data_IF_084608189813
#
_entry.id   IF_084608189813
#
_cell.length_a   1.000
_cell.length_b   1.000
_cell.length_c   1.000
_cell.angle_alpha   90.00
_cell.angle_beta   90.00
_cell.angle_gamma   90.00
#
_symmetry.space_group_name_H-M   'P 1'
#
loop_
_entity.id
_entity.type
_entity.pdbx_description
1 polymer ?
#
# COMPACT_ATOMS: atom_id res chain seq x y z
N UNK A 1 32.38 3.37 50.04
CA UNK A 1 31.69 2.60 50.46
C UNK A 1 30.53 3.57 51.89
N UNK A 2 29.37 3.30 51.19
CA UNK A 2 28.06 3.79 52.19
C UNK A 2 26.97 3.19 51.90
N UNK A 3 26.55 2.79 52.91
CA UNK A 3 25.94 1.52 53.05
C UNK A 3 24.03 1.84 52.85
N UNK A 4 23.25 0.92 51.99
CA UNK A 4 22.38 0.90 52.13
C UNK A 4 21.08 0.92 52.73
N UNK A 5 20.43 1.30 53.14
CA UNK A 5 19.47 1.24 54.11
C UNK A 5 18.20 0.45 53.16
N UNK A 6 17.49 -0.86 53.34
CA UNK A 6 16.31 -1.43 53.01
C UNK A 6 15.75 -1.33 53.85
N UNK A 7 14.01 -0.40 53.49
CA UNK A 7 12.79 -0.61 54.16
C UNK A 7 11.78 -1.19 53.29
N UNK A 8 11.48 -1.90 53.98
CA UNK A 8 10.26 -2.90 53.18
C UNK A 8 8.98 -2.27 54.11
N UNK A 9 7.97 -1.95 53.57
CA UNK A 9 6.56 -1.12 53.95
C UNK A 9 5.56 -1.84 52.71
N UNK A 10 5.30 -3.12 52.75
CA UNK A 10 3.95 -3.78 52.32
C UNK A 10 2.73 -2.71 52.67
N UNK A 11 2.01 -1.85 51.88
CA UNK A 11 0.67 -1.50 52.09
C UNK A 11 0.09 -1.78 50.79
N UNK A 12 -0.90 -2.93 51.32
CA UNK A 12 -1.98 -3.17 50.43
C UNK A 12 -2.96 -2.21 50.20
N UNK A 13 -2.66 -1.96 49.12
CA UNK A 13 -3.96 -0.73 48.69
C UNK A 13 -5.09 -1.56 48.16
N UNK A 14 -6.09 -1.61 48.49
CA UNK A 14 -7.30 -2.30 48.43
C UNK A 14 -8.18 -1.60 47.38
N UNK A 15 -7.73 -2.01 46.18
CA UNK A 15 -8.74 -1.64 44.91
C UNK A 15 -9.81 -1.81 45.04
N UNK A 16 -10.30 -0.93 45.78
CA UNK A 16 -12.19 -0.51 45.11
C UNK A 16 -12.26 -0.81 43.41
N UNK A 17 -13.24 -2.01 43.32
CA UNK A 17 -13.46 -2.31 41.67
C UNK A 17 -15.17 -1.57 41.82
N UNK A 18 -14.93 0.26 41.79
CA UNK A 18 -16.41 0.44 41.69
C UNK A 18 -16.28 -0.01 40.26
N UNK A 19 -16.97 -1.05 40.05
CA UNK A 19 -17.86 -1.32 38.55
C UNK A 19 -19.14 -0.06 38.38
N UNK A 20 -18.54 0.60 38.27
CA UNK A 20 -19.27 1.70 37.41
C UNK A 20 -19.89 0.90 36.05
N UNK A 21 -21.15 1.18 36.17
CA UNK A 21 -21.77 0.84 34.75
C UNK A 21 -21.75 1.91 34.53
N UNK A 22 -20.76 2.43 33.93
CA UNK A 22 -20.46 3.29 32.29
C UNK A 22 -21.85 2.70 31.65
N UNK A 23 -23.14 3.64 31.63
CA UNK A 23 -23.74 3.30 30.62
C UNK A 23 -23.12 3.94 29.12
N UNK A 24 -22.54 2.71 28.53
CA UNK A 24 -21.56 2.82 26.65
C UNK A 24 -23.34 3.88 26.45
N UNK A 25 -22.90 5.15 26.04
CA UNK A 25 -23.95 5.63 25.04
C UNK A 25 -23.86 4.94 23.98
N UNK A 26 -25.44 4.44 23.66
CA UNK A 26 -25.41 3.40 22.93
C UNK A 26 -24.74 4.13 21.36
N UNK A 27 -24.06 3.87 21.01
CA UNK A 27 -23.59 4.91 19.52
C UNK A 27 -24.27 4.43 19.24
N UNK A 28 -24.38 5.50 18.54
CA UNK A 28 -25.99 5.82 17.74
C UNK A 28 -25.77 5.37 16.27
N UNK A 29 -26.27 4.32 15.94
CA UNK A 29 -26.05 3.33 14.60
C UNK A 29 -26.30 4.53 13.88
N UNK A 30 -25.40 4.50 13.17
CA UNK A 30 -25.93 5.47 11.64
C UNK A 30 -26.63 5.04 10.92
N UNK A 31 -27.75 6.47 10.30
CA UNK A 31 -28.58 5.74 9.91
C UNK A 31 -28.37 4.98 8.65
N UNK A 32 -29.31 3.79 8.21
CA UNK A 32 -29.42 2.55 7.36
C UNK A 32 -29.65 3.66 6.09
N UNK A 33 -28.58 3.30 5.40
CA UNK A 33 -28.61 3.90 3.96
C UNK A 33 -29.70 3.46 3.30
N UNK A 34 -30.64 3.61 2.40
CA UNK A 34 -31.92 3.29 1.87
C UNK A 34 -31.10 2.55 0.63
N UNK A 35 -31.91 1.62 0.97
CA UNK A 35 -31.68 0.16 -0.18
C UNK A 35 -31.27 0.45 -1.48
N UNK A 36 -31.92 1.37 -2.44
CA UNK A 36 -31.46 1.80 -3.59
C UNK A 36 -29.51 2.22 -3.40
N UNK A 37 -29.28 2.74 -2.38
CA UNK A 37 -27.83 2.98 -2.17
C UNK A 37 -26.97 1.54 -1.97
N UNK A 38 -27.21 1.10 -0.69
CA UNK A 38 -26.39 -0.51 -0.72
C UNK A 38 -26.56 -1.38 -1.99
N UNK A 39 -27.44 -1.39 -2.95
CA UNK A 39 -27.27 -1.70 -4.15
C UNK A 39 -26.75 -1.44 -5.02
N UNK A 40 -26.44 -0.10 -5.33
CA UNK A 40 -25.72 1.33 -5.95
C UNK A 40 -24.31 0.84 -6.00
N UNK A 41 -24.12 0.62 -4.57
CA UNK A 41 -22.26 0.15 -3.59
C UNK A 41 -21.94 -1.77 -4.29
N UNK A 42 -23.48 -2.08 -3.68
CA UNK A 42 -22.74 -3.53 -4.49
C UNK A 42 -22.54 -3.84 -5.88
N UNK A 43 -23.42 -3.13 -6.41
CA UNK A 43 -22.68 -3.14 -7.86
C UNK A 43 -21.58 -2.47 -8.42
N UNK A 44 -21.61 -1.21 -7.87
CA UNK A 44 -20.01 -0.72 -8.07
C UNK A 44 -18.36 -2.06 -7.64
N UNK A 45 -19.22 -2.34 -6.31
CA UNK A 45 -18.09 -3.09 -5.90
C UNK A 45 -17.37 -4.42 -6.55
N UNK A 46 -18.59 -5.23 -7.18
CA UNK A 46 -18.79 -6.41 -8.01
C UNK A 46 -17.82 -5.72 -9.47
N UNK A 47 -17.65 -4.15 -9.84
CA UNK A 47 -17.46 -3.85 -10.76
C UNK A 47 -15.74 -3.57 -10.83
N UNK A 48 -15.33 -3.49 -9.40
CA UNK A 48 -14.12 -2.63 -8.92
C UNK A 48 -13.15 -3.86 -8.55
N UNK A 49 -13.89 -5.35 -8.23
CA UNK A 49 -13.23 -6.90 -7.95
C UNK A 49 -12.60 -7.24 -9.89
N UNK A 50 -13.44 -6.93 -10.37
CA UNK A 50 -13.16 -7.12 -11.35
C UNK A 50 -11.84 -6.59 -12.75
N UNK A 51 -11.84 -5.15 -11.68
CA UNK A 51 -10.40 -4.15 -12.11
C UNK A 51 -11.46 -3.16 -13.03
N UNK A 52 -12.77 -3.23 -13.36
CA UNK A 52 -13.52 -2.51 -13.80
C UNK A 52 -13.81 -0.80 -12.99
N UNK A 53 -13.03 -0.61 -12.38
CA UNK A 53 -13.14 0.94 -12.00
C UNK A 53 -13.55 1.98 -12.38
N UNK A 54 -13.72 2.22 -14.24
CA UNK A 54 -14.84 3.29 -14.92
C UNK A 54 -15.72 2.98 -14.50
N UNK A 55 -16.74 1.58 -14.80
CA UNK A 55 -17.68 0.92 -14.44
C UNK A 55 -18.04 0.93 -13.28
N UNK A 56 -17.49 1.13 -12.34
CA UNK A 56 -17.70 1.66 -10.76
C UNK A 56 -18.14 2.47 -10.66
N UNK A 57 -17.25 3.72 -11.43
CA UNK A 57 -17.47 5.49 -11.12
C UNK A 57 -18.58 5.58 -11.33
N UNK A 58 -18.96 5.17 -13.06
CA UNK A 58 -20.05 5.41 -13.63
C UNK A 58 -21.83 5.13 -13.07
N UNK A 59 -20.95 3.68 -11.94
CA UNK A 59 -22.37 3.56 -11.65
C UNK A 59 -22.17 4.87 -9.81
N UNK A 60 -21.45 4.82 -9.52
CA UNK A 60 -21.73 6.13 -8.29
C UNK A 60 -21.84 7.13 -8.62
N UNK A 61 -21.58 7.68 -9.73
CA UNK A 61 -21.82 9.20 -10.62
C UNK A 61 -22.91 8.88 -10.96
N UNK A 62 -23.49 8.36 -11.47
CA UNK A 62 -25.37 8.42 -12.01
C UNK A 62 -26.06 8.03 -10.64
N UNK A 63 -25.37 7.04 -9.82
CA UNK A 63 -26.45 7.50 -8.52
C UNK A 63 -26.42 8.87 -7.86
N UNK A 64 -25.15 9.37 -7.69
CA UNK A 64 -25.21 10.92 -6.97
C UNK A 64 -25.74 11.63 -7.86
N UNK A 65 -26.18 11.79 -8.93
CA UNK A 65 -27.10 12.32 -9.92
C UNK A 65 -28.50 12.41 -9.47
N UNK A 66 -28.96 11.32 -9.18
CA UNK A 66 -30.35 10.87 -9.51
C UNK A 66 -30.47 10.92 -7.35
N UNK A 67 -29.49 10.56 -6.58
CA UNK A 67 -29.79 10.95 -5.08
C UNK A 67 -29.62 12.47 -4.82
N UNK A 68 -29.31 13.77 -6.05
CA UNK A 68 -29.11 14.96 -5.25
C UNK A 68 -29.88 15.34 -4.28
N UNK A 69 -28.87 15.88 -3.21
CA UNK A 69 -29.64 16.43 -1.92
C UNK A 69 -30.45 15.90 -0.60
N UNK A 70 -29.88 14.17 -1.14
CA UNK A 70 -29.77 13.40 -0.02
C UNK A 70 -28.45 13.01 0.95
N UNK A 71 -28.48 13.00 1.88
CA UNK A 71 -27.49 12.01 2.82
C UNK A 71 -26.31 11.35 1.81
N UNK A 72 -27.48 10.25 1.22
CA UNK A 72 -26.79 9.04 0.31
C UNK A 72 -25.61 10.09 -0.68
N UNK A 73 -26.35 10.38 -1.49
CA UNK A 73 -25.58 11.50 -2.62
C UNK A 73 -24.75 12.22 -2.39
N UNK A 74 -24.35 12.68 -1.21
CA UNK A 74 -23.91 13.61 -0.70
C UNK A 74 -22.00 12.27 -0.33
N UNK A 75 -22.34 11.11 0.31
CA UNK A 75 -21.53 9.96 0.61
C UNK A 75 -21.17 8.97 -0.25
N UNK A 76 -21.55 9.24 -1.63
CA UNK A 76 -21.12 8.80 -3.05
C UNK A 76 -19.73 9.25 -3.02
N UNK A 77 -19.43 9.98 -2.95
CA UNK A 77 -18.22 11.21 -3.21
C UNK A 77 -17.04 10.22 -2.34
N UNK A 78 -17.14 9.95 -1.09
CA UNK A 78 -16.17 8.92 -0.50
C UNK A 78 -16.03 7.78 -1.47
N UNK A 79 -17.06 6.88 -1.89
CA UNK A 79 -16.49 5.41 -2.50
C UNK A 79 -15.98 6.04 -3.96
N UNK A 80 -16.23 7.02 -4.31
CA UNK A 80 -15.55 7.78 -5.63
C UNK A 80 -14.13 7.50 -5.35
N UNK A 81 -13.82 8.39 -4.38
CA UNK A 81 -12.71 8.65 -3.92
C UNK A 81 -11.80 7.41 -3.33
N UNK A 82 -12.85 6.69 -2.94
CA UNK A 82 -11.55 5.09 -2.25
C UNK A 82 -11.20 4.52 -3.20
N UNK A 83 -11.97 4.05 -4.69
CA UNK A 83 -11.91 3.40 -5.82
C UNK A 83 -10.51 3.91 -6.74
N UNK A 84 -10.60 5.44 -6.34
CA UNK A 84 -9.50 6.05 -7.14
C UNK A 84 -7.96 6.26 -6.42
N UNK A 85 -8.01 6.22 -5.24
CA UNK A 85 -6.83 5.78 -4.47
C UNK A 85 -6.78 4.46 -4.05
N UNK A 86 -6.96 3.09 -4.55
CA UNK A 86 -7.18 1.89 -4.48
C UNK A 86 -5.50 1.33 -5.70
N UNK A 87 -4.89 0.91 -5.13
CA UNK A 87 -3.64 0.61 -5.38
C UNK A 87 -3.81 -0.60 -6.98
N UNK A 88 -4.93 -1.00 -6.96
CA UNK A 88 -5.04 -2.04 -7.88
C UNK A 88 -5.79 -0.99 -9.19
N UNK A 89 -6.14 -0.08 -9.16
CA UNK A 89 -6.64 0.70 -10.35
C UNK A 89 -5.20 1.36 -10.66
N UNK A 90 -4.80 0.95 -11.50
CA UNK A 90 -3.66 1.61 -12.38
C UNK A 90 -4.38 2.67 -13.26
N UNK A 91 -5.38 2.95 -13.79
CA UNK A 91 -5.75 3.99 -14.57
C UNK A 91 -5.65 5.51 -13.83
N UNK A 92 -6.31 5.63 -12.62
CA UNK A 92 -6.20 6.52 -11.73
C UNK A 92 -4.62 7.18 -11.19
N UNK A 93 -3.82 7.82 -10.56
CA UNK A 93 -3.14 8.81 -9.80
C UNK A 93 -3.74 8.56 -8.50
N UNK A 94 -2.56 8.43 -7.37
CA UNK A 94 -2.50 8.44 -5.86
C UNK A 94 -3.18 9.98 -5.71
N UNK A 95 -2.42 10.86 -6.70
CA UNK A 95 -2.61 12.38 -6.07
C UNK A 95 -3.94 12.76 -6.40
N UNK A 96 -4.62 12.43 -7.37
CA UNK A 96 -6.04 12.40 -7.90
C UNK A 96 -6.59 11.95 -6.73
N UNK A 97 -6.90 11.00 -5.88
CA UNK A 97 -7.31 10.03 -5.22
C UNK A 97 -7.69 11.07 -3.93
N UNK A 98 -6.31 11.51 -3.39
CA UNK A 98 -6.00 12.50 -2.27
C UNK A 98 -6.82 13.61 -2.47
N UNK A 99 -6.74 14.29 -3.87
CA UNK A 99 -8.20 15.68 -4.30
C UNK A 99 -8.99 15.31 -4.09
N UNK A 100 -9.77 14.23 -4.28
CA UNK A 100 -10.79 13.55 -4.21
C UNK A 100 -11.56 13.39 -2.50
N UNK A 101 -10.15 12.74 -1.57
CA UNK A 101 -10.34 12.74 -0.23
C UNK A 101 -10.78 14.29 0.29
N UNK A 102 -9.54 15.50 0.00
CA UNK A 102 -9.75 16.54 0.33
C UNK A 102 -11.02 17.13 -0.07
N UNK A 103 -11.53 17.10 -1.23
CA UNK A 103 -12.80 17.69 -1.52
C UNK A 103 -14.29 16.94 -0.96
N UNK A 104 -14.44 15.85 -0.61
CA UNK A 104 -15.41 14.95 0.22
C UNK A 104 -15.29 15.64 1.59
N UNK A 105 -13.95 15.71 2.31
CA UNK A 105 -13.48 16.29 3.33
C UNK A 105 -14.13 17.66 3.91
N UNK A 106 -13.80 18.20 2.65
CA UNK A 106 -14.32 20.16 2.82
C UNK A 106 -15.83 19.74 2.23
N UNK A 107 -16.49 18.99 2.05
CA UNK A 107 -18.17 19.58 1.43
C UNK A 107 -18.84 19.26 2.82
N UNK A 108 -19.58 20.19 3.14
CA UNK A 108 -20.70 20.25 4.47
C UNK A 108 -21.54 19.09 4.24
N UNK A 109 -22.38 18.64 5.49
CA UNK A 109 -22.96 17.36 5.23
C UNK A 109 -22.65 16.13 5.06
N UNK A 110 -21.08 15.57 4.72
CA UNK A 110 -20.73 14.60 4.82
C UNK A 110 -20.24 14.43 6.24
N UNK A 111 -20.58 13.11 6.48
CA UNK A 111 -20.42 12.46 8.09
C UNK A 111 -20.03 11.25 8.28
N UNK A 112 -20.78 10.13 6.99
CA UNK A 112 -20.65 8.79 7.85
C UNK A 112 -19.57 7.85 7.30
N UNK A 113 -18.18 8.67 6.70
CA UNK A 113 -17.09 8.16 6.18
C UNK A 113 -15.96 8.96 6.37
N UNK A 114 -16.50 9.96 7.40
CA UNK A 114 -15.47 11.02 7.41
C UNK A 114 -13.96 10.78 8.46
N UNK A 115 -14.25 9.83 9.24
CA UNK A 115 -12.82 8.76 9.72
C UNK A 115 -12.52 8.48 8.97
N UNK A 116 -13.02 7.37 8.51
CA UNK A 116 -12.81 6.49 7.01
C UNK A 116 -11.64 7.43 6.21
N UNK A 117 -12.13 8.36 5.66
CA UNK A 117 -11.52 8.71 4.53
C UNK A 117 -10.42 9.79 5.02
N UNK A 118 -9.86 10.33 6.49
CA UNK A 118 -8.89 11.08 7.31
C UNK A 118 -7.90 10.02 6.90
N UNK A 119 -8.15 8.78 7.26
CA UNK A 119 -7.45 7.63 7.57
C UNK A 119 -6.77 7.12 5.90
N UNK A 120 -7.35 6.75 5.05
CA UNK A 120 -7.41 6.59 3.78
C UNK A 120 -6.33 7.97 2.93
N UNK A 121 -6.98 8.71 3.51
CA UNK A 121 -6.38 10.17 2.42
C UNK A 121 -4.36 10.41 3.47
N UNK A 122 -4.41 10.09 4.90
CA UNK A 122 -2.83 10.29 5.37
C UNK A 122 -2.53 8.82 4.72
N UNK A 123 -2.64 7.52 4.30
CA UNK A 123 -2.16 6.27 4.18
C UNK A 123 -1.95 6.70 2.22
N UNK A 124 -2.76 7.43 1.65
CA UNK A 124 -2.30 7.70 0.47
C UNK A 124 -1.12 8.94 0.19
N UNK A 125 -0.91 9.33 1.26
CA UNK A 125 0.07 10.60 1.72
C UNK A 125 0.93 9.66 1.30
N UNK A 126 1.20 9.48 2.65
CA UNK A 126 2.35 8.35 2.92
C UNK A 126 2.92 7.05 1.36
N UNK A 127 1.96 6.38 0.88
CA UNK A 127 2.15 5.96 -0.53
C UNK A 127 3.01 6.42 -1.13
N UNK A 128 1.80 8.21 -1.46
CA UNK A 128 3.14 8.84 -3.00
C UNK A 128 4.41 9.27 -2.19
N UNK A 129 4.49 9.75 -0.96
CA UNK A 129 5.94 10.12 -0.42
C UNK A 129 6.81 8.82 -0.75
N UNK A 130 6.47 7.63 -0.41
CA UNK A 130 7.31 6.46 -0.54
C UNK A 130 7.43 6.50 -2.10
N UNK A 131 6.68 6.05 -3.03
CA UNK A 131 7.09 6.31 -4.81
C UNK A 131 7.62 7.46 -4.99
N UNK A 132 7.79 8.27 -4.45
CA UNK A 132 8.42 9.36 -4.79
C UNK A 132 10.24 9.54 -4.30
N UNK A 133 10.45 8.63 -3.03
CA UNK A 133 11.45 8.26 -2.88
C UNK A 133 12.10 6.91 -3.51
N UNK A 134 11.53 5.88 -4.22
CA UNK A 134 12.27 5.33 -4.94
C UNK A 134 13.04 5.56 -6.03
N UNK A 135 14.26 5.44 -6.22
CA UNK A 135 15.22 6.16 -7.59
C UNK A 135 13.89 5.71 -8.92
N UNK A 136 13.44 6.40 -9.28
CA UNK A 136 13.13 6.04 -10.83
C UNK A 136 14.53 5.06 -11.25
N UNK A 137 14.22 3.88 -11.18
CA UNK A 137 15.25 2.95 -12.04
C UNK A 137 15.05 3.56 -13.65
N UNK A 138 15.78 4.00 -14.19
CA UNK A 138 15.91 4.77 -15.63
C UNK A 138 16.75 3.36 -15.69
N UNK A 139 16.36 2.82 -16.50
CA UNK A 139 16.50 1.37 -17.40
C UNK A 139 17.92 2.04 -18.31
N UNK A 140 18.85 2.74 -17.54
CA UNK A 140 20.40 2.97 -18.85
C UNK A 140 20.75 1.62 -18.61
N UNK A 141 19.78 0.86 -19.64
CA UNK A 141 20.10 -0.47 -20.26
C UNK A 141 19.85 -0.93 -21.28
N UNK A 142 20.28 -0.16 -22.54
CA UNK A 142 19.96 -0.42 -23.73
C UNK A 142 21.75 -1.29 -24.14
N UNK A 143 22.67 -0.06 -23.73
CA UNK A 143 24.40 0.26 -24.45
C UNK A 143 24.98 -0.44 -23.37
N UNK A 144 24.89 -0.45 -22.13
CA UNK A 144 25.79 -0.55 -20.99
C UNK A 144 25.83 -2.12 -20.98
N UNK A 145 24.91 -3.14 -20.41
CA UNK A 145 24.09 -4.08 -19.81
C UNK A 145 24.90 -5.35 -21.61
N UNK A 146 24.66 -4.68 -22.47
CA UNK A 146 25.25 -5.78 -23.51
C UNK A 146 26.49 -5.68 -23.44
N UNK A 147 27.37 -4.68 -23.75
CA UNK A 147 28.67 -4.52 -23.29
C UNK A 147 29.36 -5.28 -22.46
N UNK A 148 28.91 -4.99 -21.28
CA UNK A 148 28.91 -6.07 -19.68
C UNK A 148 29.04 -7.36 -19.95
N UNK A 149 27.79 -7.93 -20.53
CA UNK A 149 27.71 -9.25 -21.13
C UNK A 149 28.72 -9.68 -21.76
N UNK A 150 29.05 -8.97 -23.07
CA UNK A 150 30.03 -9.14 -23.94
C UNK A 150 31.32 -9.36 -23.51
N UNK A 151 32.02 -8.37 -22.59
CA UNK A 151 33.18 -8.01 -21.84
C UNK A 151 33.52 -9.47 -20.84
N UNK A 152 32.25 -10.20 -20.03
CA UNK A 152 31.97 -10.74 -19.34
C UNK A 152 32.44 -12.47 -20.19
N UNK A 153 31.20 -12.49 -21.32
CA UNK A 153 31.52 -13.36 -21.81
C UNK A 153 33.04 -13.58 -22.53
N UNK A 154 33.85 -12.61 -23.09
CA UNK A 154 34.99 -12.73 -23.61
C UNK A 154 36.00 -13.39 -22.15
N UNK A 155 35.97 -12.71 -21.42
CA UNK A 155 36.79 -12.76 -20.28
C UNK A 155 36.39 -14.53 -19.75
N UNK A 156 35.16 -15.06 -19.69
CA UNK A 156 35.03 -16.52 -19.47
C UNK A 156 35.98 -17.55 -20.52
N UNK A 157 35.87 -16.40 -21.78
CA UNK A 157 36.46 -17.74 -22.89
C UNK A 157 38.04 -18.25 -22.89
N UNK A 158 38.39 -16.41 -22.19
CA UNK A 158 39.79 -16.25 -22.44
C UNK A 158 40.29 -17.33 -20.59
N UNK A 159 39.58 -17.49 -20.12
CA UNK A 159 39.75 -18.38 -18.94
C UNK A 159 39.80 -19.58 -19.05
N UNK A 160 38.82 -20.22 -20.06
CA UNK A 160 38.45 -21.38 -20.52
C UNK A 160 39.79 -21.86 -21.36
N UNK A 161 40.03 -20.48 -22.31
CA UNK A 161 41.47 -21.33 -23.19
C UNK A 161 42.56 -21.62 -22.50
N UNK A 162 42.99 -20.38 -21.45
CA UNK A 162 44.22 -20.98 -20.50
C UNK A 162 44.08 -21.71 -19.50
N UNK A 163 42.92 -22.10 -19.60
CA UNK A 163 42.36 -23.04 -18.33
C UNK A 163 42.99 -24.46 -19.21
N UNK A 164 42.40 -24.94 -20.37
CA UNK A 164 42.47 -25.87 -21.13
C UNK A 164 44.59 -25.63 -22.22
N UNK A 165 45.05 -24.33 -22.21
CA UNK A 165 46.39 -24.34 -22.68
C UNK A 165 47.05 -25.39 -21.13
N UNK A 166 46.57 -25.16 -19.71
CA UNK A 166 47.33 -25.45 -19.15
C UNK A 166 47.42 -27.10 -18.85
N UNK A 167 46.31 -27.67 -19.24
CA UNK A 167 45.86 -29.14 -18.64
C UNK A 167 46.67 -29.61 -20.28
N UNK A 168 46.61 -28.72 -21.02
CA UNK A 168 47.65 -29.86 -22.64
C UNK A 168 49.08 -29.68 -21.79
N UNK A 169 49.38 -28.60 -20.95
CA UNK A 169 51.12 -29.01 -20.58
C UNK A 169 51.46 -29.96 -20.01
N UNK A 170 50.47 -29.81 -19.05
CA UNK A 170 50.37 -30.51 -17.65
C UNK A 170 50.65 -32.13 -18.12
N UNK A 171 49.58 -32.50 -19.10
CA UNK A 171 49.50 -33.99 -20.20
C UNK A 171 50.49 -34.44 -20.79
N UNK A 172 51.35 -33.43 -21.07
CA UNK A 172 52.49 -33.54 -22.02
C UNK A 172 53.63 -33.73 -20.97
N UNK A 173 53.76 -32.98 -19.87
CA UNK A 173 54.56 -33.59 -18.32
C UNK A 173 54.17 -35.11 -18.19
N UNK A 174 52.90 -35.33 -17.90
CA UNK A 174 52.77 -36.35 -17.28
C UNK A 174 52.89 -37.69 -18.36
N UNK A 175 53.17 -37.17 -19.77
CA UNK A 175 52.93 -38.22 -21.04
C UNK A 175 54.32 -38.64 -21.59
N UNK A 176 55.35 -37.67 -20.99
CA UNK A 176 56.75 -37.56 -20.88
C UNK A 176 57.46 -37.37 -19.38
N UNK A 177 57.31 -38.52 -18.24
CA UNK A 177 57.96 -38.46 -17.16
C UNK A 177 59.07 -38.77 -17.40
N UNK A 178 60.14 -37.68 -16.99
CA UNK A 178 61.66 -37.94 -17.23
C UNK A 178 61.97 -39.39 -16.58
N UNK A 179 62.41 -40.21 -17.43
CA UNK A 179 63.36 -41.37 -16.47
C UNK A 179 65.05 -40.56 -16.59
#
# INVERSE_FOLDING_TARGET
>A
MIRIPVLRTSVFAAVLLLGACAKVPAVAEGPKPASTFAEALAAADRRAEAGDYVGADRILADFGLKAKGTPEGLEVSFWRAMYIVDPANRTASLGEGIRALDIYLATPGTSWYRAPALVLRRTAQSMQSLRAQQPVRVASGRDTVFVSREDEIASLRDHLAKANAELERIKRRLANPER
#
